data_IF_856930648764
#
_entry.id   IF_856930648764
#
_cell.length_a   1.000
_cell.length_b   1.000
_cell.length_c   1.000
_cell.angle_alpha   90.00
_cell.angle_beta   90.00
_cell.angle_gamma   90.00
#
_symmetry.space_group_name_H-M   'P 1'
#
loop_
_entity.id
_entity.type
_entity.pdbx_description
1 polymer ?
#
# COMPACT_ATOMS: atom_id res chain seq x y z
N UNK A 1 17.40 -1.54 3.90
CA UNK A 1 16.35 0.48 3.26
C UNK A 1 15.19 -0.29 2.12
N UNK A 2 15.28 -0.22 1.05
CA UNK A 2 14.46 -0.58 0.17
C UNK A 2 13.44 -1.76 0.32
N UNK A 3 14.60 -2.96 0.88
CA UNK A 3 13.65 -4.25 0.98
C UNK A 3 13.21 -4.13 2.69
N UNK A 4 13.47 -3.36 3.31
CA UNK A 4 12.87 -2.91 4.80
C UNK A 4 11.43 -2.59 4.23
N UNK A 5 11.53 -1.64 3.67
CA UNK A 5 10.02 -0.72 3.17
C UNK A 5 9.31 -1.32 2.66
N UNK A 6 9.28 -2.19 1.79
CA UNK A 6 8.26 -3.27 1.03
C UNK A 6 7.53 -3.81 2.08
N UNK A 7 8.63 -4.53 3.20
CA UNK A 7 8.19 -5.28 3.77
C UNK A 7 7.16 -4.74 5.26
N UNK A 8 7.62 -3.50 5.45
CA UNK A 8 6.81 -2.58 6.10
C UNK A 8 5.71 -2.01 5.52
N UNK A 9 5.56 -2.04 4.45
CA UNK A 9 3.96 -1.59 4.25
C UNK A 9 3.18 -3.19 3.42
N UNK A 10 3.86 -4.36 3.27
CA UNK A 10 3.25 -5.11 3.35
C UNK A 10 2.86 -5.92 4.42
N UNK A 11 3.60 -5.39 5.77
CA UNK A 11 2.80 -5.51 6.87
C UNK A 11 1.99 -5.12 7.27
N UNK A 12 2.03 -3.45 6.90
CA UNK A 12 0.45 -3.02 7.24
C UNK A 12 -0.64 -3.10 6.45
N UNK A 13 -0.49 -3.65 5.32
CA UNK A 13 -1.59 -4.25 4.65
C UNK A 13 -2.04 -6.10 5.13
N UNK A 14 -0.93 -6.47 5.91
CA UNK A 14 -1.43 -7.77 6.64
C UNK A 14 -1.81 -7.94 7.65
N UNK A 15 -1.93 -6.77 8.31
CA UNK A 15 -2.81 -7.02 10.24
C UNK A 15 -3.88 -7.51 10.00
N UNK A 16 -4.23 -8.47 10.53
CA UNK A 16 -5.24 -9.37 11.14
C UNK A 16 -6.41 -8.78 12.31
N UNK A 17 -7.23 -8.45 12.57
CA UNK A 17 -7.93 -8.12 13.58
C UNK A 17 -7.92 -9.73 14.93
N UNK A 18 -7.58 -9.43 15.91
CA UNK A 18 -8.11 -10.71 16.43
C UNK A 18 -8.60 -10.03 17.99
N UNK A 19 -9.71 -10.34 18.11
CA UNK A 19 -10.61 -11.00 19.51
C UNK A 19 -12.07 -10.84 19.54
N UNK A 20 -12.55 -12.03 19.22
CA UNK A 20 -13.93 -12.47 19.56
C UNK A 20 -15.46 -11.53 19.33
N UNK A 21 -15.53 -12.04 18.12
CA UNK A 21 -16.84 -12.64 17.69
C UNK A 21 -17.02 -12.51 16.31
N UNK A 22 -17.20 -14.24 15.75
CA UNK A 22 -17.69 -14.58 14.68
C UNK A 22 -16.18 -14.54 13.38
N UNK A 23 -15.94 -15.64 12.96
CA UNK A 23 -14.80 -15.42 11.72
C UNK A 23 -15.70 -14.38 10.57
N UNK A 24 -15.11 -13.37 10.71
CA UNK A 24 -15.52 -12.70 9.65
C UNK A 24 -14.68 -13.19 8.28
N UNK A 25 -15.64 -14.12 7.64
CA UNK A 25 -14.73 -13.99 6.18
C UNK A 25 -15.03 -12.69 5.57
N UNK A 26 -14.12 -12.19 5.82
CA UNK A 26 -14.09 -10.78 4.64
C UNK A 26 -14.22 -11.07 3.32
N UNK A 27 -15.60 -10.03 3.20
CA UNK A 27 -16.14 -10.63 1.97
C UNK A 27 -15.16 -10.18 0.86
N UNK A 28 -14.86 -10.75 -0.27
CA UNK A 28 -14.41 -10.57 -2.05
C UNK A 28 -14.16 -8.83 -2.33
N UNK A 29 -13.54 -8.35 -1.86
CA UNK A 29 -13.41 -6.72 -1.30
C UNK A 29 -13.38 -5.92 -0.38
N UNK A 30 -12.77 -6.90 0.74
CA UNK A 30 -11.75 -6.06 1.78
C UNK A 30 -10.55 -5.84 0.88
N UNK A 31 -9.94 -4.51 0.76
CA UNK A 31 -9.07 -4.60 -0.66
C UNK A 31 -7.83 -4.90 -0.18
N UNK A 32 -7.94 -5.94 -0.75
CA UNK A 32 -6.48 -6.87 -0.70
C UNK A 32 -4.97 -6.61 -0.71
N UNK A 33 -5.08 -4.91 -0.68
CA UNK A 33 -3.34 -4.65 -0.56
C UNK A 33 -2.80 -4.15 -1.74
N UNK A 34 -3.76 -4.83 -2.96
CA UNK A 34 -2.92 -4.45 -4.07
C UNK A 34 -3.20 -3.25 -5.21
N UNK A 35 -3.88 -2.60 -4.68
CA UNK A 35 -4.40 -0.87 -5.36
C UNK A 35 -2.66 -0.30 -5.51
N UNK A 36 -2.21 0.19 -4.63
CA UNK A 36 -0.89 0.41 -4.07
C UNK A 36 0.52 -0.09 -5.06
N UNK A 37 -0.04 -1.09 -4.75
CA UNK A 37 1.23 -2.53 -5.64
C UNK A 37 0.89 -2.47 -7.39
N UNK A 38 -0.33 -2.33 -7.55
CA UNK A 38 -0.32 -1.91 -8.99
C UNK A 38 -0.22 -0.72 -9.74
N UNK A 39 -0.17 0.42 -8.80
CA UNK A 39 -0.33 1.92 -9.18
C UNK A 39 1.42 1.47 -9.11
N UNK A 40 2.17 1.07 -8.77
CA UNK A 40 4.14 1.18 -8.68
C UNK A 40 4.28 0.46 -9.72
N UNK A 41 3.64 -0.69 -10.04
CA UNK A 41 3.90 -1.18 -11.62
C UNK A 41 3.40 -0.28 -12.74
N UNK A 42 1.86 0.29 -12.85
CA UNK A 42 1.33 1.06 -13.70
C UNK A 42 2.67 2.24 -13.98
N UNK A 43 2.97 2.49 -12.97
CA UNK A 43 3.61 4.21 -12.71
C UNK A 43 5.02 3.79 -13.08
N UNK A 44 5.70 3.09 -12.73
CA UNK A 44 7.45 2.63 -13.12
C UNK A 44 7.59 1.81 -13.90
N UNK A 45 6.90 0.58 -14.41
CA UNK A 45 7.06 0.16 -15.53
C UNK A 45 5.96 0.26 -16.71
N UNK A 46 4.87 1.42 -16.84
CA UNK A 46 4.28 1.09 -17.83
C UNK A 46 4.61 2.58 -18.57
N UNK A 47 5.04 3.68 -17.38
CA UNK A 47 5.23 5.13 -17.61
C UNK A 47 6.49 5.62 -17.14
N UNK A 48 7.32 4.74 -16.95
CA UNK A 48 8.39 5.13 -16.66
C UNK A 48 8.71 6.14 -15.50
N UNK A 49 7.68 6.18 -14.78
CA UNK A 49 7.60 7.87 -13.73
C UNK A 49 8.45 7.29 -12.46
N UNK A 50 7.57 7.81 -11.33
CA UNK A 50 7.87 7.12 -10.01
C UNK A 50 6.85 7.80 -8.57
N UNK A 51 6.79 6.69 -7.88
CA UNK A 51 5.80 6.73 -6.58
C UNK A 51 6.55 6.84 -5.79
N UNK A 52 6.26 8.23 -4.50
CA UNK A 52 7.11 7.86 -3.55
C UNK A 52 5.83 8.26 -2.29
N UNK A 53 5.92 7.96 -1.07
CA UNK A 53 5.37 8.81 0.20
C UNK A 53 6.15 9.50 1.14
N UNK A 54 5.47 10.15 1.86
CA UNK A 54 5.59 11.00 3.09
C UNK A 54 4.46 11.03 4.20
N UNK A 55 4.56 10.55 4.94
CA UNK A 55 4.16 9.91 6.40
C UNK A 55 4.13 10.85 7.33
N UNK A 56 3.23 11.49 8.15
CA UNK A 56 3.55 11.68 9.85
C UNK A 56 1.97 10.98 10.66
N UNK A 57 2.60 10.20 11.23
CA UNK A 57 1.58 9.25 12.37
C UNK A 57 0.40 10.75 13.23
N UNK A 58 -1.14 10.27 12.65
CA UNK A 58 -2.05 11.50 13.07
C UNK A 58 -1.94 12.39 12.59
N UNK A 59 -1.29 12.96 11.50
CA UNK A 59 -1.41 14.09 10.70
C UNK A 59 -2.12 13.95 9.33
N UNK A 60 -0.77 13.15 8.76
CA UNK A 60 -0.93 13.23 6.95
C UNK A 60 -0.64 12.03 6.41
N UNK A 61 -0.70 11.46 5.77
CA UNK A 61 -0.14 10.49 4.26
C UNK A 61 0.09 10.91 3.35
N UNK A 62 0.75 11.77 2.25
CA UNK A 62 1.00 12.21 1.20
C UNK A 62 1.73 10.58 0.25
N UNK A 63 1.30 11.17 -0.84
CA UNK A 63 1.65 10.10 -2.00
C UNK A 63 1.90 11.20 -3.33
N UNK A 64 3.28 10.70 -3.95
CA UNK A 64 3.89 12.03 -4.50
C UNK A 64 4.04 11.15 -5.81
N UNK A 65 3.46 11.52 -7.28
CA UNK A 65 3.55 10.72 -8.71
C UNK A 65 4.16 11.73 -9.42
N UNK A 66 5.33 11.72 -10.03
CA UNK A 66 6.02 11.87 -10.78
C UNK A 66 6.23 11.03 -12.49
N UNK A 67 5.67 11.83 -13.09
CA UNK A 67 5.25 11.21 -14.64
C UNK A 67 6.37 11.92 -15.54
N UNK A 68 7.59 11.06 -16.77
CA UNK A 68 7.71 11.91 -17.69
C UNK A 68 6.90 12.67 -18.56
N UNK A 69 7.36 13.48 -19.38
CA UNK A 69 7.20 14.20 -20.13
C UNK A 69 6.29 13.73 -21.55
#
# INVERSE_FOLDING_TARGET
>A
MLHELVQQLDRFLKTEPGRGTRPARKPPGEGTGLGLSLSREIIEKGNGGTLRFESEEGQYSEFIITLPR
#
